data_IF_229473580847
#
_entry.id   IF_229473580847
#
_cell.length_a   1.000
_cell.length_b   1.000
_cell.length_c   1.000
_cell.angle_alpha   90.00
_cell.angle_beta   90.00
_cell.angle_gamma   90.00
#
_symmetry.space_group_name_H-M   'P 1'
#
loop_
_entity.id
_entity.type
_entity.pdbx_description
1 polymer ?
#
# COMPACT_ATOMS: atom_id res chain seq x y z
N UNK A 1 -31.06 30.40 61.70
CA UNK A 1 -32.42 29.55 61.02
C UNK A 1 -32.78 30.77 59.80
N UNK A 2 -33.14 30.19 59.08
CA UNK A 2 -33.05 28.89 57.99
C UNK A 2 -32.90 29.06 56.54
N UNK A 3 -32.30 28.29 56.02
CA UNK A 3 -32.07 28.90 54.26
C UNK A 3 -33.27 29.00 53.64
N UNK A 4 -33.51 29.22 52.97
CA UNK A 4 -34.05 29.20 51.63
C UNK A 4 -33.80 27.53 50.76
N UNK A 5 -34.33 26.51 50.91
CA UNK A 5 -33.57 25.83 50.03
C UNK A 5 -35.01 25.40 48.53
N UNK A 6 -34.11 25.74 47.68
CA UNK A 6 -34.84 25.26 46.26
C UNK A 6 -35.56 23.48 46.08
N UNK A 7 -36.79 23.51 46.51
CA UNK A 7 -37.71 22.77 46.29
C UNK A 7 -37.53 22.05 44.67
N UNK A 8 -36.27 21.24 44.26
CA UNK A 8 -36.31 20.11 43.27
C UNK A 8 -37.51 19.08 43.08
N UNK A 9 -38.47 18.53 42.50
CA UNK A 9 -39.06 17.63 42.52
C UNK A 9 -38.31 16.31 42.63
N UNK A 10 -38.10 15.25 43.77
CA UNK A 10 -37.64 13.79 43.56
C UNK A 10 -38.16 13.14 42.26
N UNK A 11 -37.48 12.80 41.41
CA UNK A 11 -37.77 11.85 40.68
C UNK A 11 -37.32 10.99 40.95
N UNK A 12 -38.19 9.59 41.23
CA UNK A 12 -37.33 7.77 41.66
C UNK A 12 -36.69 7.37 40.68
N UNK A 13 -35.71 7.11 40.91
CA UNK A 13 -34.57 6.37 40.58
C UNK A 13 -34.69 5.26 40.10
N UNK A 14 -35.43 4.48 38.87
CA UNK A 14 -35.52 3.15 38.52
C UNK A 14 -34.10 3.16 37.85
N UNK A 15 -32.81 2.34 38.55
CA UNK A 15 -32.12 1.51 37.76
C UNK A 15 -32.43 0.86 36.35
N UNK A 16 -31.95 1.60 34.98
CA UNK A 16 -32.37 0.68 34.52
C UNK A 16 -31.28 0.70 33.52
N UNK A 17 -29.61 0.45 33.18
CA UNK A 17 -28.94 0.48 32.68
C UNK A 17 -29.22 1.04 31.29
N UNK A 18 -28.41 2.60 30.89
CA UNK A 18 -28.57 3.00 29.82
C UNK A 18 -28.06 1.56 28.47
N UNK A 19 -28.80 0.84 27.87
CA UNK A 19 -28.41 0.39 26.48
C UNK A 19 -27.26 1.04 25.87
N UNK A 20 -25.97 0.73 26.18
CA UNK A 20 -25.14 1.88 25.87
C UNK A 20 -25.03 1.77 23.81
N UNK A 21 -24.97 3.17 23.44
CA UNK A 21 -24.74 3.23 22.21
C UNK A 21 -23.97 1.88 20.85
N UNK A 22 -23.06 1.65 21.67
CA UNK A 22 -22.21 0.68 21.41
C UNK A 22 -22.78 -0.49 21.26
N UNK A 23 -23.56 -1.36 22.12
CA UNK A 23 -24.55 -2.87 22.16
C UNK A 23 -25.27 -2.52 20.87
N UNK A 24 -25.60 -1.52 20.30
CA UNK A 24 -26.90 -1.64 19.04
C UNK A 24 -25.83 -0.98 17.81
N UNK A 25 -24.67 -0.60 17.92
CA UNK A 25 -23.74 -0.28 16.37
C UNK A 25 -24.16 -0.98 15.24
N UNK A 26 -23.67 -0.86 14.33
CA UNK A 26 -23.88 -1.69 13.02
C UNK A 26 -22.56 -2.28 12.53
N UNK A 27 -21.01 -1.78 13.35
CA UNK A 27 -20.15 -2.60 13.79
C UNK A 27 -20.21 -3.85 14.59
N UNK A 28 -20.98 -3.74 15.42
CA UNK A 28 -20.74 -4.92 16.26
C UNK A 28 -21.84 -5.93 15.34
N UNK A 29 -23.27 -5.70 15.23
CA UNK A 29 -23.77 -6.36 14.29
C UNK A 29 -23.75 -6.74 13.04
N UNK A 30 -22.27 -6.17 12.17
CA UNK A 30 -22.12 -6.93 11.06
C UNK A 30 -20.40 -8.05 11.78
N UNK A 31 -19.85 -7.82 12.91
CA UNK A 31 -19.30 -8.99 13.31
C UNK A 31 -20.36 -9.90 13.56
N UNK A 32 -21.00 -9.81 14.63
CA UNK A 32 -22.34 -10.95 14.87
C UNK A 32 -22.85 -11.89 14.01
N UNK A 33 -23.01 -10.73 12.56
CA UNK A 33 -23.50 -11.39 11.59
C UNK A 33 -22.26 -12.02 10.41
N UNK A 34 -21.10 -11.75 10.10
CA UNK A 34 -20.11 -12.44 9.84
C UNK A 34 -20.11 -14.06 10.24
N UNK A 35 -20.00 -13.86 12.05
CA UNK A 35 -20.20 -15.14 12.87
C UNK A 35 -21.23 -16.23 12.17
N UNK A 36 -22.84 -15.69 11.57
CA UNK A 36 -23.11 -16.47 11.21
C UNK A 36 -22.99 -16.88 10.03
N UNK A 37 -22.99 -16.22 8.70
CA UNK A 37 -21.92 -16.27 7.96
C UNK A 37 -21.33 -17.37 7.57
N UNK A 38 -20.04 -17.60 8.46
CA UNK A 38 -19.25 -18.56 9.00
C UNK A 38 -19.78 -19.83 9.40
N UNK A 39 -20.82 -19.61 10.30
CA UNK A 39 -20.67 -20.88 10.78
C UNK A 39 -21.70 -21.97 10.14
N UNK A 40 -22.57 -21.22 8.66
CA UNK A 40 -23.48 -21.80 7.90
C UNK A 40 -22.93 -22.59 6.47
N UNK A 41 -23.47 -24.01 7.05
CA UNK A 41 -22.68 -24.98 6.14
C UNK A 41 -22.17 -25.02 4.39
N UNK A 42 -23.29 -24.07 3.54
CA UNK A 42 -23.65 -24.03 2.48
C UNK A 42 -23.38 -22.53 1.82
N UNK A 43 -22.91 -21.04 2.90
CA UNK A 43 -22.40 -19.52 3.22
C UNK A 43 -23.95 -19.13 2.44
N UNK A 44 -24.99 -19.43 2.76
CA UNK A 44 -26.16 -19.14 2.35
C UNK A 44 -27.10 -19.01 3.70
N UNK A 45 -27.42 -17.73 3.63
CA UNK A 45 -28.09 -17.29 5.86
C UNK A 45 -29.80 -16.19 5.12
N UNK A 46 -30.38 -16.87 5.85
CA UNK A 46 -31.86 -16.24 5.06
C UNK A 46 -31.83 -15.04 6.51
N UNK A 47 -32.08 -14.14 5.82
CA UNK A 47 -32.33 -12.74 6.18
C UNK A 47 -33.84 -12.68 7.61
N UNK A 48 -34.39 -13.70 7.90
CA UNK A 48 -35.61 -13.89 8.91
C UNK A 48 -34.58 -14.25 9.87
N UNK A 49 -33.81 -15.64 9.38
CA UNK A 49 -32.85 -16.26 10.68
C UNK A 49 -32.07 -15.00 11.27
N UNK A 50 -31.56 -14.41 10.56
CA UNK A 50 -30.26 -13.49 10.73
C UNK A 50 -31.23 -12.82 12.07
N UNK A 51 -32.18 -12.17 11.18
CA UNK A 51 -32.94 -10.99 12.30
C UNK A 51 -33.19 -11.22 13.54
N UNK A 52 -33.56 -12.50 13.90
CA UNK A 52 -33.99 -13.63 14.87
C UNK A 52 -32.80 -13.62 15.60
N UNK A 53 -31.67 -14.61 15.17
CA UNK A 53 -30.50 -14.54 15.96
C UNK A 53 -29.76 -13.20 16.18
N UNK A 54 -29.53 -12.30 15.67
CA UNK A 54 -29.02 -10.68 15.95
C UNK A 54 -30.24 -10.27 16.97
N UNK A 55 -31.44 -10.28 17.11
CA UNK A 55 -32.46 -9.76 17.62
C UNK A 55 -32.25 -8.04 17.32
N UNK A 56 -32.48 -7.63 16.13
CA UNK A 56 -32.85 -6.47 15.27
C UNK A 56 -33.62 -6.56 14.41
N UNK A 57 -34.18 -5.52 14.07
CA UNK A 57 -35.51 -5.66 13.13
C UNK A 57 -34.12 -5.56 11.47
N UNK A 58 -35.58 -6.35 10.38
CA UNK A 58 -34.80 -6.69 9.62
C UNK A 58 -34.07 -5.30 8.97
N UNK A 59 -34.77 -3.86 8.81
CA UNK A 59 -34.11 -2.62 8.41
C UNK A 59 -32.25 -2.55 8.90
N UNK A 60 -32.38 -3.05 9.70
CA UNK A 60 -30.54 -3.36 9.98
C UNK A 60 -29.81 -4.32 9.44
N UNK A 61 -30.16 -5.29 8.88
CA UNK A 61 -29.83 -6.50 8.42
C UNK A 61 -29.58 -5.54 6.82
N UNK A 62 -30.43 -4.75 6.15
CA UNK A 62 -30.23 -4.54 5.14
C UNK A 62 -29.50 -3.21 5.23
N UNK A 63 -29.32 -2.63 6.43
CA UNK A 63 -27.59 -2.08 6.37
C UNK A 63 -26.59 -2.79 6.07
N UNK A 64 -26.22 -3.76 6.82
CA UNK A 64 -25.27 -4.94 6.67
C UNK A 64 -24.95 -5.14 5.34
N UNK A 65 -26.06 -5.92 4.86
CA UNK A 65 -26.04 -6.48 3.64
C UNK A 65 -25.69 -5.73 2.32
N UNK A 66 -26.19 -4.40 1.82
CA UNK A 66 -25.84 -3.30 1.33
C UNK A 66 -24.67 -2.92 1.50
N UNK A 67 -23.75 -2.46 2.54
CA UNK A 67 -22.64 -2.42 2.24
C UNK A 67 -21.83 -3.43 1.91
N UNK A 68 -21.68 -5.11 2.77
CA UNK A 68 -21.03 -6.15 2.19
C UNK A 68 -21.48 -6.32 0.52
N UNK A 69 -22.75 -6.51 -0.45
CA UNK A 69 -23.05 -6.51 -1.17
C UNK A 69 -22.04 -4.88 -1.90
N UNK A 70 -21.98 -4.04 -1.56
CA UNK A 70 -21.50 -2.96 -2.29
C UNK A 70 -19.90 -3.25 -2.58
N UNK A 71 -19.15 -4.08 -1.51
CA UNK A 71 -18.06 -4.42 -1.36
C UNK A 71 -18.01 -5.46 -2.21
N UNK A 72 -19.21 -6.43 -2.81
CA UNK A 72 -18.79 -7.62 -3.38
C UNK A 72 -18.68 -9.18 -2.96
N UNK A 73 -18.28 -8.80 -1.43
CA UNK A 73 -18.37 -10.35 -0.20
C UNK A 73 -19.94 -10.93 -0.07
N UNK A 74 -20.85 -10.37 -0.47
CA UNK A 74 -22.17 -10.89 -0.51
C UNK A 74 -23.00 -10.82 -2.20
N UNK A 75 -24.17 -12.25 -2.44
CA UNK A 75 -25.02 -11.76 -3.07
C UNK A 75 -26.15 -11.90 -2.80
N UNK A 76 -26.89 -11.55 -3.63
CA UNK A 76 -28.46 -11.87 -3.58
C UNK A 76 -28.23 -13.48 -4.16
N UNK A 77 -28.85 -14.39 -3.46
CA UNK A 77 -29.55 -15.58 -4.17
C UNK A 77 -31.18 -15.91 -4.20
N UNK A 78 -31.88 -15.30 -3.15
CA UNK A 78 -33.50 -15.04 -3.42
C UNK A 78 -33.97 -13.72 -2.39
N UNK A 79 -35.41 -13.57 -2.20
CA UNK A 79 -36.02 -12.68 -1.96
C UNK A 79 -35.30 -12.41 -0.10
N UNK A 80 -35.35 -13.82 0.05
CA UNK A 80 -34.95 -13.89 1.69
C UNK A 80 -33.42 -14.68 2.17
N UNK A 81 -33.30 -14.95 1.01
CA UNK A 81 -31.75 -15.74 1.16
C UNK A 81 -30.82 -14.64 0.36
N UNK A 82 -29.67 -14.60 1.55
CA UNK A 82 -28.44 -14.33 0.87
C UNK A 82 -27.20 -15.23 0.59
N UNK A 83 -26.33 -15.15 -0.08
CA UNK A 83 -25.14 -16.40 -0.47
C UNK A 83 -23.69 -15.23 -0.11
N UNK A 84 -23.07 -16.05 0.90
CA UNK A 84 -21.82 -15.66 0.97
C UNK A 84 -20.61 -16.03 -0.30
N UNK A 85 -20.34 -15.22 -1.55
CA UNK A 85 -19.81 -15.06 -2.48
C UNK A 85 -18.27 -15.89 -2.02
N UNK A 86 -17.38 -15.28 -1.05
CA UNK A 86 -16.23 -15.67 -0.76
C UNK A 86 -15.87 -16.81 0.30
N UNK A 87 -16.88 -17.73 0.24
CA UNK A 87 -17.03 -19.05 0.94
C UNK A 87 -15.63 -18.70 1.91
N UNK A 88 -15.35 -20.24 2.61
CA UNK A 88 -13.51 -19.90 2.82
C UNK A 88 -12.75 -19.93 1.87
N UNK A 89 -12.72 -19.18 0.83
CA UNK A 89 -12.20 -18.69 -0.23
C UNK A 89 -11.69 -17.21 0.14
N UNK A 90 -12.21 -16.16 1.17
CA UNK A 90 -11.82 -15.14 1.86
C UNK A 90 -10.45 -14.88 2.37
N UNK A 91 -11.08 -16.19 3.44
CA UNK A 91 -9.53 -16.23 4.27
C UNK A 91 -8.31 -16.80 3.48
N UNK A 92 -8.83 -17.50 2.78
CA UNK A 92 -7.68 -18.08 1.46
C UNK A 92 -6.95 -17.08 0.62
N UNK A 93 -7.82 -16.36 -0.13
CA UNK A 93 -7.67 -14.81 -0.24
C UNK A 93 -6.60 -13.92 -0.03
N UNK A 94 -6.90 -14.19 1.46
CA UNK A 94 -5.82 -13.07 2.03
C UNK A 94 -4.99 -14.03 2.70
N UNK A 95 -4.86 -15.02 2.46
CA UNK A 95 -3.44 -16.09 2.68
C UNK A 95 -2.43 -15.75 1.76
N UNK A 96 -3.05 -16.01 0.66
CA UNK A 96 -2.40 -15.71 -1.05
C UNK A 96 -1.70 -14.84 -0.93
N UNK A 97 -3.00 -13.41 -1.12
CA UNK A 97 -2.12 -12.19 -0.49
C UNK A 97 -0.97 -12.26 0.31
N UNK A 98 -0.97 -12.08 1.68
CA UNK A 98 -0.05 -12.25 2.59
C UNK A 98 0.84 -13.31 2.10
N UNK A 99 0.88 -14.09 1.59
CA UNK A 99 2.10 -15.14 0.77
C UNK A 99 2.92 -14.31 -0.19
N UNK A 100 2.26 -13.88 -0.96
CA UNK A 100 3.01 -13.01 -2.21
C UNK A 100 3.40 -11.98 -1.39
N UNK A 101 2.83 -11.07 -0.52
CA UNK A 101 3.78 -10.13 0.07
C UNK A 101 4.75 -10.70 0.70
N UNK A 102 4.57 -11.28 1.69
CA UNK A 102 5.73 -11.96 2.54
C UNK A 102 7.19 -12.80 1.32
N UNK A 103 6.78 -12.92 0.10
CA UNK A 103 7.37 -13.51 -1.18
C UNK A 103 8.37 -12.11 -1.90
N UNK A 104 7.51 -11.01 -2.04
CA UNK A 104 7.94 -9.94 -2.57
C UNK A 104 8.67 -9.31 -2.14
N UNK A 105 8.70 -9.24 -0.46
CA UNK A 105 9.35 -8.83 0.11
C UNK A 105 10.91 -9.56 0.61
N UNK A 106 11.01 -10.91 0.61
CA UNK A 106 12.53 -11.45 0.26
C UNK A 106 12.75 -11.35 -0.88
N UNK A 107 12.26 -11.01 -1.81
CA UNK A 107 13.13 -10.68 -3.38
C UNK A 107 13.41 -9.19 -3.32
N UNK A 108 12.97 -8.14 -2.79
CA UNK A 108 12.99 -6.91 -2.62
C UNK A 108 14.32 -6.90 -1.57
N UNK A 109 14.21 -7.32 -0.44
CA UNK A 109 15.69 -7.59 0.42
C UNK A 109 16.59 -8.72 -0.29
N UNK A 110 16.56 -9.45 -0.96
CA UNK A 110 17.67 -10.42 -1.49
C UNK A 110 18.29 -9.38 -2.57
N UNK A 111 17.40 -8.61 -3.59
CA UNK A 111 18.11 -7.20 -4.44
C UNK A 111 18.81 -6.10 -4.15
N UNK A 112 17.89 -6.06 -2.53
CA UNK A 112 19.28 -4.64 -1.51
C UNK A 112 20.29 -5.21 -1.28
N UNK A 113 20.37 -6.37 -1.04
CA UNK A 113 21.63 -7.13 -0.42
C UNK A 113 22.37 -7.27 -1.62
N UNK A 114 22.18 -7.53 -2.65
CA UNK A 114 22.83 -7.68 -4.06
C UNK A 114 23.51 -6.76 -4.64
N UNK A 115 22.44 -5.45 -4.38
CA UNK A 115 22.84 -3.86 -4.71
C UNK A 115 24.10 -3.59 -4.14
N UNK A 116 23.77 -3.24 -2.12
CA UNK A 116 24.74 -3.66 -1.61
C UNK A 116 26.25 -4.00 -1.34
N UNK A 117 26.03 -5.56 -1.42
CA UNK A 117 27.23 -6.04 -2.05
C UNK A 117 28.03 -5.65 -2.93
N UNK A 118 27.82 -5.44 -4.33
CA UNK A 118 28.05 -5.03 -5.68
C UNK A 118 29.06 -3.80 -5.28
N UNK A 119 27.83 -2.74 -4.80
CA UNK A 119 28.67 -1.20 -4.24
C UNK A 119 29.71 -1.16 -3.18
N UNK A 120 29.71 -2.42 -2.62
CA UNK A 120 31.50 -2.54 -1.65
C UNK A 120 32.08 -3.01 -1.95
N UNK A 121 31.72 -4.31 -2.96
CA UNK A 121 33.12 -4.59 -4.44
C UNK A 121 33.85 -3.96 -4.51
N UNK A 122 32.70 -2.74 -5.63
CA UNK A 122 33.22 -1.93 -6.42
C UNK A 122 34.10 -1.01 -5.67
N UNK A 123 34.04 -0.25 -4.46
CA UNK A 123 34.30 0.37 -3.84
C UNK A 123 35.82 -0.17 -3.05
N UNK A 124 35.78 -1.38 -2.89
CA UNK A 124 36.80 -1.82 -2.05
C UNK A 124 37.69 -2.23 -3.82
N UNK A 125 37.79 -2.34 -4.93
CA UNK A 125 38.19 -2.44 -5.94
C UNK A 125 39.31 -1.07 -6.52
N UNK A 126 37.81 -0.13 -6.18
CA UNK A 126 38.24 0.97 -6.93
C UNK A 126 39.22 1.61 -5.82
N UNK A 127 39.50 1.67 -4.77
CA UNK A 127 40.51 2.27 -3.65
C UNK A 127 41.98 1.44 -3.59
N UNK A 128 41.89 0.50 -4.61
CA UNK A 128 42.82 -0.59 -4.21
C UNK A 128 43.31 -0.21 -5.59
N UNK A 129 43.00 -0.36 -6.60
CA UNK A 129 43.20 -0.35 -7.93
C UNK A 129 43.88 1.18 -8.40
N UNK A 130 45.65 0.91 -8.75
CA UNK A 130 46.48 1.66 -9.03
C UNK A 130 46.22 2.04 -10.94
N UNK A 131 45.16 1.13 -11.70
CA UNK A 131 45.36 1.04 -12.49
C UNK A 131 43.91 2.15 -13.55
N UNK A 132 43.57 2.79 -12.61
CA UNK A 132 42.43 3.24 -12.72
C UNK A 132 42.74 4.25 -13.76
N UNK A 133 43.12 4.36 -15.19
CA UNK A 133 43.31 5.34 -15.68
C UNK A 133 42.69 4.98 -17.53
N UNK A 134 42.65 5.65 -18.24
CA UNK A 134 42.08 5.55 -19.66
C UNK A 134 43.23 6.62 -20.44
N UNK A 135 44.02 5.57 -21.17
CA UNK A 135 44.96 6.39 -22.27
C UNK A 135 44.24 7.12 -23.64
N UNK A 136 45.38 7.86 -24.00
CA UNK A 136 44.88 8.47 -25.52
C UNK A 136 44.37 7.59 -26.35
N UNK A 137 45.40 6.06 -26.68
CA UNK A 137 44.79 5.51 -27.72
C UNK A 137 43.75 4.63 -27.21
N UNK A 138 42.87 4.56 -26.00
CA UNK A 138 41.88 3.89 -25.69
C UNK A 138 40.47 4.92 -26.17
N UNK A 139 40.71 6.37 -25.95
CA UNK A 139 40.04 7.22 -26.20
C UNK A 139 39.62 7.04 -27.95
N UNK A 140 40.93 6.98 -28.42
CA UNK A 140 40.75 7.11 -29.96
C UNK A 140 40.51 5.63 -30.95
N UNK A 141 41.03 4.79 -29.88
CA UNK A 141 40.01 3.39 -30.63
C UNK A 141 38.45 3.67 -31.00
N UNK A 142 37.42 4.55 -29.81
CA UNK A 142 36.04 4.38 -30.00
C UNK A 142 35.69 5.12 -31.13
N UNK A 143 35.07 4.67 -32.16
CA UNK A 143 34.82 4.95 -33.63
C UNK A 143 33.59 6.70 -33.15
N UNK A 144 33.25 6.70 -32.34
CA UNK A 144 32.54 7.16 -31.49
C UNK A 144 33.14 9.30 -31.56
N UNK A 145 34.42 8.95 -31.29
CA UNK A 145 35.28 9.80 -30.80
C UNK A 145 36.07 10.62 -32.15
N UNK A 146 36.31 9.59 -33.17
CA UNK A 146 37.87 10.07 -34.06
C UNK A 146 37.28 11.49 -34.89
N UNK A 147 36.52 11.95 -34.65
CA UNK A 147 36.39 13.22 -35.70
C UNK A 147 35.91 14.48 -34.68
N UNK A 148 35.98 14.10 -33.32
CA UNK A 148 35.30 15.21 -32.18
C UNK A 148 36.72 15.34 -31.37
N UNK A 149 36.70 16.93 -31.00
CA UNK A 149 37.30 17.45 -30.16
C UNK A 149 36.90 16.74 -28.59
N UNK A 150 37.52 15.62 -27.84
CA UNK A 150 37.35 15.25 -26.36
C UNK A 150 37.73 16.10 -25.71
N UNK A 151 37.50 16.55 -24.58
CA UNK A 151 37.46 17.34 -23.43
C UNK A 151 37.54 16.42 -22.06
N UNK A 152 38.22 15.81 -21.46
CA UNK A 152 37.89 15.28 -20.28
C UNK A 152 37.71 15.80 -19.15
N UNK A 153 36.76 16.25 -18.08
CA UNK A 153 36.79 16.92 -17.25
C UNK A 153 37.02 16.08 -15.88
N UNK A 154 37.64 16.07 -15.01
CA UNK A 154 37.91 15.28 -12.96
C UNK A 154 37.38 16.43 -12.42
N UNK A 155 36.41 16.02 -11.48
CA UNK A 155 35.52 17.44 -10.60
C UNK A 155 35.29 16.16 -9.39
N UNK A 156 35.19 16.53 -8.24
CA UNK A 156 34.75 16.05 -6.51
C UNK A 156 33.43 15.92 -7.16
N UNK A 157 32.68 14.84 -6.37
CA UNK A 157 31.55 14.30 -6.64
C UNK A 157 30.48 15.16 -6.61
N UNK A 158 30.47 16.51 -5.74
CA UNK A 158 29.39 17.61 -5.98
C UNK A 158 29.96 18.25 -7.10
N UNK A 159 30.03 18.64 -7.77
CA UNK A 159 30.61 19.16 -9.02
C UNK A 159 29.51 19.29 -9.79
N UNK A 160 29.28 20.76 -9.96
CA UNK A 160 28.26 20.97 -10.98
C UNK A 160 28.28 21.93 -12.08
N UNK A 161 28.59 20.49 -13.04
CA UNK A 161 28.43 21.51 -14.42
C UNK A 161 27.19 22.06 -14.86
N UNK A 162 27.78 23.23 -15.22
CA UNK A 162 26.72 24.12 -15.98
C UNK A 162 26.81 24.22 -17.10
N UNK A 163 26.40 24.14 -18.12
CA UNK A 163 26.46 24.81 -19.73
C UNK A 163 25.49 26.06 -19.95
N UNK A 164 26.30 27.05 -20.10
CA UNK A 164 25.95 28.55 -20.46
C UNK A 164 25.51 28.49 -21.77
N UNK A 165 24.30 27.58 -22.05
CA UNK A 165 24.11 27.64 -23.87
C UNK A 165 23.54 28.92 -24.52
N UNK A 166 24.28 29.26 -25.69
CA UNK A 166 24.07 29.66 -26.64
C UNK A 166 24.98 29.41 -28.25
N UNK A 167 25.99 28.42 -27.98
CA UNK A 167 26.13 28.40 -29.83
C UNK A 167 26.77 27.08 -30.30
N UNK A 168 26.86 26.27 -29.65
CA UNK A 168 27.54 24.66 -30.27
C UNK A 168 26.62 23.44 -29.89
N UNK A 169 26.39 22.42 -30.83
CA UNK A 169 25.89 21.11 -30.16
C UNK A 169 27.21 20.91 -29.28
N UNK A 170 26.60 19.76 -27.95
CA UNK A 170 27.77 19.55 -27.03
C UNK A 170 27.25 17.95 -26.81
N UNK A 171 27.97 17.07 -26.32
CA UNK A 171 27.60 15.71 -26.17
C UNK A 171 28.20 15.87 -24.46
N UNK A 172 27.37 15.25 -23.34
CA UNK A 172 27.98 15.54 -22.62
C UNK A 172 27.52 13.58 -21.54
N UNK A 173 28.34 13.06 -21.14
CA UNK A 173 28.43 11.35 -20.70
C UNK A 173 28.95 12.05 -19.38
N UNK A 174 27.62 11.44 -17.98
CA UNK A 174 27.83 11.36 -17.15
C UNK A 174 27.40 10.39 -16.55
N UNK A 175 27.64 8.97 -15.56
CA UNK A 175 27.90 8.17 -14.71
C UNK A 175 26.53 7.34 -15.59
N UNK A 176 27.47 6.80 -16.54
CA UNK A 176 26.81 6.16 -17.61
C UNK A 176 25.49 5.90 -17.94
N UNK A 177 25.41 7.56 -17.59
CA UNK A 177 23.75 7.64 -18.79
C UNK A 177 24.41 8.73 -19.52
N UNK A 178 23.96 8.43 -20.68
CA UNK A 178 24.44 9.43 -22.45
C UNK A 178 22.81 10.23 -21.84
N UNK A 179 22.99 11.56 -21.23
CA UNK A 179 22.17 12.38 -21.30
C UNK A 179 21.99 13.03 -23.03
N UNK A 180 21.42 12.67 -23.74
CA UNK A 180 21.68 13.98 -25.35
C UNK A 180 20.39 14.76 -24.68
N UNK A 181 20.99 15.89 -24.60
CA UNK A 181 20.05 17.28 -24.33
C UNK A 181 20.80 18.03 -25.87
N UNK A 182 19.56 18.06 -26.15
CA UNK A 182 18.73 19.03 -27.73
C UNK A 182 19.48 19.18 -28.78
N UNK A 183 18.60 18.89 -29.94
CA UNK A 183 18.47 19.31 -30.86
C UNK A 183 17.07 20.17 -31.11
N UNK A 184 17.23 21.57 -31.78
CA UNK A 184 15.89 21.75 -31.86
C UNK A 184 15.97 22.82 -33.21
N UNK A 185 14.78 22.37 -34.11
CA UNK A 185 14.33 22.78 -35.59
C UNK A 185 15.27 23.16 -36.55
#
# INVERSE_FOLDING_TARGET
>A
MNSLLTLRPKCPVFFSSPVCRYDTSLGLLTRKFMELLQTSADGVVDLNVASDKLKVQKRRIYDITNVLEGIGILEKKSKNNIQWKCGSAGAEMNRDVKRESDYLEQKENRLDNLIAQMREEFNTQFEKNRHGYITRQDLASIDMFKDQSVIVIKGPQDAKLVFLAQLHKYHAIRDNSITFSGTLP
#
